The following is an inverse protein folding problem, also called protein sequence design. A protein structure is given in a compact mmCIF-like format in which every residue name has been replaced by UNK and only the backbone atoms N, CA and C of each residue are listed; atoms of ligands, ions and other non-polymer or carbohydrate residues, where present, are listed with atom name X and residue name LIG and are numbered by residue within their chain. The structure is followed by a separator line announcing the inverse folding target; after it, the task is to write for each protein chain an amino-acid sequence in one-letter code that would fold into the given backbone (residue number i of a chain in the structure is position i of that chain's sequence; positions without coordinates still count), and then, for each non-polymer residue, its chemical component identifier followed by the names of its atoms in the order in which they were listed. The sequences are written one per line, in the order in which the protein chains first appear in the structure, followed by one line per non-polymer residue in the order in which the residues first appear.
data_IF_823579665123
#
_entry.id   IF_823579665123
#
_cell.length_a   1.000
_cell.length_b   1.000
_cell.length_c   1.000
_cell.angle_alpha   90.00
_cell.angle_beta   90.00
_cell.angle_gamma   90.00
#
_symmetry.space_group_name_H-M   'P 1'
#
loop_
_entity.id
_entity.type
_entity.pdbx_description
1 polymer ?
#
# COMPACT_ATOMS: atom_id res chain seq x y z
N UNK A 1 8.98 -17.46 4.27
CA UNK A 1 9.75 -18.03 3.35
C UNK A 1 8.56 -19.09 3.10
N UNK A 2 8.10 -18.72 1.32
CA UNK A 2 7.46 -19.67 0.51
C UNK A 2 7.63 -21.04 1.09
N UNK A 3 6.68 -21.88 1.27
CA UNK A 3 6.63 -23.29 1.52
C UNK A 3 7.18 -24.41 0.92
N UNK A 4 8.10 -24.58 0.53
CA UNK A 4 9.12 -25.06 -0.74
C UNK A 4 8.72 -24.60 -2.23
N UNK A 5 8.14 -22.83 -2.35
CA UNK A 5 8.39 -23.04 -3.81
C UNK A 5 8.92 -22.04 -4.01
N UNK A 6 9.04 -22.18 -5.52
CA UNK A 6 10.29 -21.10 -6.19
C UNK A 6 9.72 -19.88 -5.81
N UNK A 7 10.98 -19.22 -5.49
CA UNK A 7 10.97 -17.44 -5.18
C UNK A 7 11.88 -17.05 -6.54
N UNK A 8 11.41 -16.19 -7.09
CA UNK A 8 11.67 -15.53 -8.08
C UNK A 8 12.73 -14.03 -7.32
N UNK A 9 14.10 -14.18 -7.41
CA UNK A 9 14.66 -13.30 -6.37
C UNK A 9 15.10 -12.45 -7.41
N UNK A 10 15.47 -10.84 -6.83
CA UNK A 10 15.90 -10.04 -7.79
C UNK A 10 16.39 -9.03 -6.62
N UNK A 11 17.82 -8.25 -7.50
CA UNK A 11 18.17 -7.81 -6.77
C UNK A 11 18.07 -6.14 -7.27
N UNK A 12 17.64 -5.04 -6.35
CA UNK A 12 17.51 -3.84 -6.54
C UNK A 12 16.12 -3.74 -7.21
N UNK A 13 15.15 -2.43 -7.30
CA UNK A 13 13.62 -2.35 -8.33
C UNK A 13 14.14 -2.39 -9.56
N UNK A 14 14.87 -2.17 -9.97
CA UNK A 14 15.28 -1.90 -11.36
C UNK A 14 15.68 -3.31 -12.33
N UNK A 15 15.99 -4.83 -11.74
CA UNK A 15 15.82 -6.00 -12.23
C UNK A 15 14.74 -6.36 -12.87
N UNK A 16 13.48 -6.07 -12.34
CA UNK A 16 12.31 -6.60 -12.92
C UNK A 16 11.70 -5.67 -13.73
N UNK A 17 12.34 -4.42 -14.38
CA UNK A 17 12.30 -3.86 -15.57
C UNK A 17 12.56 -4.61 -16.87
N UNK A 18 11.63 -4.53 -17.87
CA UNK A 18 12.05 -5.63 -19.49
C UNK A 18 13.56 -5.31 -19.76
N UNK A 19 14.10 -6.47 -20.54
CA UNK A 19 15.54 -6.62 -20.75
C UNK A 19 16.09 -5.34 -21.61
N UNK A 20 14.67 -4.70 -22.42
CA UNK A 20 15.29 -3.87 -23.63
C UNK A 20 14.95 -2.08 -23.03
N UNK A 21 14.81 -1.85 -21.33
CA UNK A 21 14.31 -0.72 -21.14
C UNK A 21 16.34 -0.54 -20.13
N UNK A 22 16.74 0.54 -20.63
CA UNK A 22 17.98 0.93 -19.77
C UNK A 22 17.60 2.56 -19.42
N UNK A 23 16.64 2.94 -18.74
CA UNK A 23 15.39 3.63 -18.50
C UNK A 23 15.51 3.78 -16.85
N UNK A 24 15.45 5.09 -16.26
CA UNK A 24 15.31 4.58 -14.80
C UNK A 24 13.69 3.83 -14.45
N UNK A 25 13.97 3.68 -13.36
CA UNK A 25 12.83 2.59 -12.89
C UNK A 25 11.42 2.98 -13.33
N UNK A 26 10.43 2.53 -13.94
CA UNK A 26 9.34 2.62 -14.48
C UNK A 26 8.64 1.87 -14.09
N UNK A 27 7.09 1.51 -13.83
CA UNK A 27 6.75 0.45 -13.91
C UNK A 27 5.64 0.43 -14.83
N UNK A 28 5.78 0.95 -15.70
CA UNK A 28 5.29 0.64 -17.59
C UNK A 28 6.21 -0.02 -18.01
N UNK A 29 7.17 -0.27 -17.51
CA UNK A 29 8.29 -0.73 -18.55
C UNK A 29 8.58 -2.10 -17.63
N UNK A 30 7.82 -2.68 -16.97
CA UNK A 30 7.87 -3.79 -15.84
C UNK A 30 7.10 -4.84 -16.52
N UNK A 31 7.98 -6.14 -17.30
CA UNK A 31 7.17 -6.96 -18.00
C UNK A 31 6.51 -8.08 -16.77
N UNK A 32 5.28 -7.88 -16.45
CA UNK A 32 4.44 -8.73 -15.43
C UNK A 32 4.76 -9.89 -15.96
N UNK A 33 4.47 -10.85 -16.76
CA UNK A 33 4.33 -11.89 -17.99
C UNK A 33 5.86 -12.63 -17.16
N UNK A 34 6.52 -12.12 -17.22
CA UNK A 34 8.06 -13.03 -16.74
C UNK A 34 8.48 -12.69 -15.33
N UNK A 35 7.23 -12.08 -14.13
CA UNK A 35 7.75 -12.24 -12.95
C UNK A 35 6.78 -13.46 -12.21
N UNK A 36 7.33 -14.05 -11.91
CA UNK A 36 6.68 -15.20 -10.93
C UNK A 36 5.66 -15.17 -9.73
N UNK A 37 5.32 -16.07 -9.45
CA UNK A 37 3.98 -15.36 -8.87
C UNK A 37 4.41 -15.21 -6.96
N UNK A 38 5.86 -16.07 -6.63
CA UNK A 38 6.35 -16.02 -5.87
C UNK A 38 7.76 -14.49 -6.01
N UNK A 39 7.34 -13.35 -5.66
CA UNK A 39 9.14 -12.84 -5.88
C UNK A 39 8.78 -12.23 -4.59
N UNK A 40 10.51 -11.96 -4.75
CA UNK A 40 11.32 -11.30 -3.40
C UNK A 40 12.17 -10.02 -4.16
N UNK A 41 12.27 -9.24 -3.87
CA UNK A 41 13.05 -8.63 -4.73
C UNK A 41 14.27 -8.11 -2.96
N UNK A 42 15.29 -8.54 -3.04
CA UNK A 42 16.62 -7.84 -2.15
C UNK A 42 16.54 -5.84 -2.63
N UNK A 43 16.44 -5.32 -1.33
CA UNK A 43 16.94 -3.71 -2.03
C UNK A 43 18.06 -2.99 -1.07
N UNK A 44 18.60 -2.39 -2.58
CA UNK A 44 20.00 -2.26 -2.69
C UNK A 44 21.02 -3.06 -3.47
N UNK A 45 22.10 -2.92 -4.18
CA UNK A 45 22.79 -3.66 -4.39
C UNK A 45 23.50 -4.25 -3.66
N UNK A 46 24.57 -5.63 -4.04
CA UNK A 46 25.43 -5.94 -3.33
C UNK A 46 27.09 -4.96 -4.60
N UNK A 47 26.27 -4.38 -5.55
CA UNK A 47 27.79 -4.10 -6.58
C UNK A 47 27.83 -2.39 -6.57
N UNK A 48 27.07 -1.88 -5.13
CA UNK A 48 26.92 -0.34 -5.14
C UNK A 48 28.23 0.49 -5.23
N UNK A 49 28.02 1.63 -6.19
CA UNK A 49 28.99 2.49 -5.65
C UNK A 49 29.01 3.12 -4.29
N UNK A 50 30.43 3.77 -4.48
CA UNK A 50 30.62 3.94 -2.93
C UNK A 50 29.28 5.75 -2.74
N UNK A 51 29.04 6.37 -3.83
CA UNK A 51 28.01 7.28 -4.38
C UNK A 51 26.55 6.75 -3.93
N UNK A 52 26.39 6.19 -4.34
CA UNK A 52 24.95 5.33 -4.45
C UNK A 52 25.05 5.05 -3.07
N UNK A 53 25.84 4.43 -2.23
CA UNK A 53 25.27 3.75 -1.00
C UNK A 53 25.33 5.32 0.11
N UNK A 54 26.48 6.41 -0.32
CA UNK A 54 26.31 7.40 0.73
C UNK A 54 24.71 8.18 0.12
N UNK A 55 24.11 8.14 -1.15
CA UNK A 55 22.98 8.19 -1.47
C UNK A 55 22.06 7.71 -1.20
N UNK A 56 22.68 6.57 0.06
CA UNK A 56 21.30 5.71 0.65
C UNK A 56 20.85 4.45 -0.21
N UNK A 57 21.50 4.02 -1.10
CA UNK A 57 21.20 2.83 -1.62
C UNK A 57 21.34 1.86 -0.52
N UNK A 58 20.67 0.30 -0.28
CA UNK A 58 20.93 -0.54 0.80
C UNK A 58 20.93 -0.01 2.37
N UNK A 59 20.54 1.17 2.38
CA UNK A 59 20.06 1.84 3.53
C UNK A 59 18.68 1.43 4.17
N UNK A 60 18.52 1.38 5.53
CA UNK A 60 17.46 0.73 5.95
C UNK A 60 15.89 1.10 5.35
N UNK A 61 15.44 1.62 4.38
CA UNK A 61 14.43 2.08 3.84
C UNK A 61 15.10 2.00 1.90
N UNK A 62 16.23 2.76 1.83
CA UNK A 62 16.86 3.02 0.55
C UNK A 62 16.87 4.68 0.39
N UNK A 63 16.96 5.17 -0.53
CA UNK A 63 16.73 6.31 -1.15
C UNK A 63 14.95 6.69 -1.32
N UNK A 64 14.96 7.91 -0.95
CA UNK A 64 13.65 8.38 -1.23
C UNK A 64 12.75 7.48 -2.61
N UNK A 65 13.48 7.66 -3.89
CA UNK A 65 13.14 7.02 -4.74
C UNK A 65 12.94 5.34 -4.28
N UNK A 66 13.74 4.93 -3.97
CA UNK A 66 13.87 3.32 -3.64
C UNK A 66 12.27 3.10 -2.50
N UNK A 67 12.15 3.93 -1.63
CA UNK A 67 11.04 4.18 -0.89
C UNK A 67 9.44 3.96 -1.37
N UNK A 68 9.56 4.85 -2.51
CA UNK A 68 8.02 5.13 -3.15
C UNK A 68 7.81 3.71 -4.04
N UNK A 69 9.76 3.02 -4.93
CA UNK A 69 9.57 1.92 -5.79
C UNK A 69 8.85 0.88 -5.24
N UNK A 70 9.06 0.79 -3.69
CA UNK A 70 8.14 -0.14 -3.05
C UNK A 70 7.17 -0.31 -2.93
N UNK A 71 6.42 1.11 -2.73
CA UNK A 71 5.39 0.87 -2.01
C UNK A 71 4.51 0.15 -3.88
N UNK A 72 4.74 0.96 -5.17
CA UNK A 72 4.63 1.05 -6.30
C UNK A 72 4.45 -0.38 -7.06
N UNK A 73 5.76 -0.91 -6.87
CA UNK A 73 5.94 -1.93 -7.29
C UNK A 73 5.18 -3.36 -6.62
N UNK A 74 5.01 -2.75 -5.59
CA UNK A 74 3.80 -3.88 -4.45
C UNK A 74 2.13 -3.96 -5.37
N UNK A 75 2.06 -2.52 -5.69
CA UNK A 75 0.57 -2.39 -5.84
C UNK A 75 0.56 -2.68 -7.25
N UNK A 76 1.42 -2.16 -8.11
CA UNK A 76 1.52 -2.48 -9.38
C UNK A 76 1.53 -4.11 -9.69
N UNK A 77 2.24 -5.13 -8.90
CA UNK A 77 2.59 -6.65 -8.96
C UNK A 77 0.90 -7.30 -8.49
N UNK A 78 0.28 -6.70 -7.34
CA UNK A 78 -1.33 -6.98 -6.85
C UNK A 78 -2.54 -6.46 -8.18
N UNK A 79 -1.87 -5.49 -8.63
CA UNK A 79 -2.97 -4.45 -9.79
C UNK A 79 -3.00 -5.67 -10.90
N UNK A 80 -1.79 -6.14 -11.61
CA UNK A 80 -1.56 -7.13 -12.71
C UNK A 80 -1.87 -8.53 -12.61
N UNK A 81 -2.48 -8.33 -11.58
CA UNK A 81 -2.65 -10.47 -10.85
C UNK A 81 -4.26 -10.29 -10.28
N UNK A 82 -5.00 -8.97 -10.09
CA UNK A 82 -6.24 -8.78 -9.95
C UNK A 82 -7.17 -9.29 -11.07
N UNK A 83 -7.81 -10.16 -10.93
CA UNK A 83 -8.95 -10.48 -11.19
C UNK A 83 -10.21 -9.72 -11.61
N UNK A 84 -10.36 -8.71 -13.00
CA UNK A 84 -11.54 -8.10 -13.13
C UNK A 84 -10.98 -6.73 -12.46
N UNK A 85 -9.58 -6.25 -12.63
CA UNK A 85 -9.49 -5.06 -11.92
C UNK A 85 -10.05 -3.99 -13.28
N UNK A 86 -10.28 -2.66 -12.32
CA UNK A 86 -10.51 -1.60 -13.03
C UNK A 86 -9.26 -0.50 -13.93
N UNK A 87 -9.03 -0.90 -15.54
CA UNK A 87 -7.94 -0.10 -15.81
C UNK A 87 -8.62 1.13 -16.78
N UNK A 88 -9.53 1.43 -16.76
CA UNK A 88 -10.54 2.21 -17.48
C UNK A 88 -9.71 3.50 -17.62
N UNK A 89 -8.82 4.22 -18.73
CA UNK A 89 -8.25 5.60 -19.20
C UNK A 89 -9.64 6.16 -18.65
N UNK A 90 -9.26 7.29 -17.83
CA UNK A 90 -10.21 8.76 -17.70
C UNK A 90 -9.66 9.29 -18.82
N UNK A 91 -10.44 10.53 -19.60
CA UNK A 91 -10.32 11.13 -20.27
C UNK A 91 -11.35 12.09 -20.14
N UNK A 92 -11.53 13.57 -19.61
CA UNK A 92 -10.53 14.27 -19.32
C UNK A 92 -10.22 13.66 -17.99
N UNK A 93 -8.73 14.01 -17.53
CA UNK A 93 -8.28 13.41 -16.00
C UNK A 93 -9.36 13.87 -14.80
N UNK A 94 -9.05 12.51 -13.75
CA UNK A 94 -10.08 13.00 -12.97
C UNK A 94 -8.96 13.45 -11.78
N UNK A 95 -9.20 14.40 -10.36
CA UNK A 95 -7.98 14.04 -9.38
C UNK A 95 -8.80 13.25 -8.47
N UNK A 96 -7.90 12.42 -7.71
CA UNK A 96 -8.22 11.23 -6.45
C UNK A 96 -8.72 12.25 -5.21
N UNK A 97 -9.31 11.83 -4.68
CA UNK A 97 -9.92 12.88 -2.93
C UNK A 97 -9.52 11.55 -2.33
N UNK A 98 -9.12 12.91 -1.26
CA UNK A 98 -8.45 12.30 0.07
C UNK A 98 -9.47 12.91 1.39
N UNK A 99 -9.88 12.38 2.08
CA UNK A 99 -10.95 12.42 3.30
C UNK A 99 -10.33 12.12 4.35
N UNK A 100 -10.35 13.28 5.85
CA UNK A 100 -10.30 12.63 6.63
C UNK A 100 -11.86 12.52 7.38
N UNK A 101 -11.49 11.19 8.11
CA UNK A 101 -12.99 11.06 8.73
C UNK A 101 -12.29 10.33 10.02
N UNK A 102 -13.66 10.28 10.76
CA UNK A 102 -13.75 10.07 12.33
C UNK A 102 -14.44 9.06 12.73
N UNK A 103 -14.67 7.80 13.90
CA UNK A 103 -15.37 7.19 14.65
C UNK A 103 -15.39 7.21 15.83
N UNK A 104 -16.12 6.70 16.37
CA UNK A 104 -15.81 5.66 17.98
C UNK A 104 -15.77 4.85 17.87
N UNK A 105 -14.83 3.95 18.63
CA UNK A 105 -14.17 2.63 19.02
C UNK A 105 -14.84 1.95 20.08
N UNK A 106 -15.88 1.10 20.20
CA UNK A 106 -15.95 0.80 21.00
C UNK A 106 -15.31 0.07 21.77
N UNK A 107 -14.61 -0.77 21.24
CA UNK A 107 -13.44 -2.14 21.27
C UNK A 107 -12.14 -1.26 22.03
N UNK A 108 -11.79 0.01 21.40
CA UNK A 108 -10.49 0.51 22.45
C UNK A 108 -11.37 1.53 23.21
N UNK A 109 -12.36 1.99 23.43
CA UNK A 109 -13.39 3.00 24.46
C UNK A 109 -12.43 4.42 24.07
N UNK A 110 -12.40 5.13 22.72
CA UNK A 110 -12.25 6.43 21.74
C UNK A 110 -12.29 6.97 20.35
N UNK A 111 -12.31 7.62 20.71
CA UNK A 111 -12.48 8.48 19.09
C UNK A 111 -11.08 7.81 18.65
N UNK A 112 -10.98 7.96 17.31
CA UNK A 112 -10.45 7.15 16.19
C UNK A 112 -10.77 7.94 15.05
N UNK A 113 -9.41 8.01 14.09
CA UNK A 113 -9.36 8.52 12.35
C UNK A 113 -8.72 8.10 11.81
N UNK A 114 -9.37 7.97 10.43
CA UNK A 114 -8.53 7.14 9.32
C UNK A 114 -9.02 8.41 8.24
N UNK A 115 -7.84 8.46 7.08
CA UNK A 115 -7.59 8.87 5.63
C UNK A 115 -8.04 7.69 4.83
N UNK A 116 -9.04 8.13 3.68
CA UNK A 116 -9.24 7.52 2.89
C UNK A 116 -8.83 8.21 1.47
N UNK A 117 -8.03 7.81 1.04
CA UNK A 117 -7.83 7.65 -0.86
C UNK A 117 -9.26 7.12 -1.69
N UNK A 118 -10.45 8.22 -1.98
CA UNK A 118 -11.08 7.46 -3.27
C UNK A 118 -9.95 8.08 -4.58
N UNK A 119 -10.90 6.44 -5.23
CA UNK A 119 -9.67 6.48 -6.62
C UNK A 119 -10.09 7.33 -7.87
N UNK A 120 -9.71 7.92 -9.02
CA UNK A 120 -10.03 8.75 -9.95
C UNK A 120 -11.92 8.06 -10.70
N UNK A 121 -12.33 8.85 -11.13
CA UNK A 121 -13.64 8.12 -11.28
C UNK A 121 -14.75 7.98 -10.00
N UNK A 122 -14.93 7.70 -8.81
CA UNK A 122 -14.73 7.27 -8.22
C UNK A 122 -16.54 7.73 -7.99
N UNK A 123 -17.00 9.01 -8.25
CA UNK A 123 -18.28 9.56 -8.28
C UNK A 123 -19.03 9.58 -9.55
N UNK A 124 -18.10 9.69 -10.90
CA UNK A 124 -19.10 9.22 -11.57
C UNK A 124 -19.52 7.63 -12.31
N UNK A 125 -19.05 6.74 -11.29
CA UNK A 125 -19.05 5.34 -11.88
C UNK A 125 -19.97 5.00 -10.12
N UNK A 126 -21.39 5.02 -10.10
CA UNK A 126 -22.01 5.16 -8.70
C UNK A 126 -22.16 3.51 -8.63
N UNK A 127 -22.16 2.20 -9.60
CA UNK A 127 -22.33 0.56 -9.56
C UNK A 127 -20.76 0.64 -9.44
N UNK A 128 -19.76 1.12 -9.55
CA UNK A 128 -18.16 0.09 -9.64
C UNK A 128 -18.00 0.37 -8.38
N UNK A 129 -17.36 -1.37 -7.89
CA UNK A 129 -17.04 -1.37 -6.52
C UNK A 129 -15.64 -1.23 -6.37
N UNK A 130 -14.55 -1.24 -5.57
CA UNK A 130 -13.38 -1.33 -6.00
C UNK A 130 -12.36 -2.19 -4.48
N UNK A 131 -11.25 -3.09 -5.04
CA UNK A 131 -10.35 -3.31 -4.05
C UNK A 131 -10.25 -2.46 -2.81
N UNK A 132 -9.85 -2.93 -1.83
CA UNK A 132 -9.53 -2.09 -0.52
C UNK A 132 -7.85 -1.96 -0.77
N UNK A 133 -6.82 -1.53 -0.15
CA UNK A 133 -5.43 -0.91 0.22
C UNK A 133 -5.83 -0.60 1.76
N UNK A 134 -4.87 -1.16 2.80
CA UNK A 134 -5.28 -0.51 4.32
C UNK A 134 -3.66 -0.60 4.10
N UNK A 135 -2.97 0.83 4.59
CA UNK A 135 -1.44 1.21 4.47
C UNK A 135 -1.46 1.69 5.86
N UNK A 136 -0.59 0.93 6.42
CA UNK A 136 -0.50 1.41 8.08
C UNK A 136 1.12 2.19 7.81
N UNK A 137 1.00 3.12 9.19
CA UNK A 137 2.15 4.00 9.02
C UNK A 137 3.22 3.64 10.09
N UNK A 138 4.42 3.73 9.90
CA UNK A 138 5.27 3.13 11.28
C UNK A 138 5.22 4.00 12.38
N UNK A 139 5.85 3.82 13.99
CA UNK A 139 6.43 4.38 14.45
C UNK A 139 7.27 5.87 14.04
N UNK A 140 6.45 7.21 14.70
CA UNK A 140 7.08 8.59 14.29
C UNK A 140 6.95 8.72 13.09
N UNK A 141 6.05 8.34 12.17
CA UNK A 141 4.98 8.68 10.98
C UNK A 141 3.80 9.51 11.25
N UNK A 142 3.43 10.01 10.84
CA UNK A 142 1.81 10.40 10.72
C UNK A 142 1.17 9.50 9.47
N UNK A 143 -0.09 9.64 9.51
CA UNK A 143 -1.49 9.18 8.66
C UNK A 143 -0.91 9.81 7.89
N UNK A 144 -1.04 11.44 7.56
CA UNK A 144 -0.53 12.42 6.83
C UNK A 144 0.37 12.16 5.69
N UNK A 145 1.45 12.15 6.45
CA UNK A 145 3.19 11.53 5.49
C UNK A 145 2.86 10.74 4.58
N UNK A 146 1.57 9.62 5.24
CA UNK A 146 1.82 8.29 3.91
C UNK A 146 0.65 8.92 3.28
N UNK A 147 -0.74 9.11 3.42
CA UNK A 147 -1.44 10.17 2.44
C UNK A 147 -0.78 10.77 1.21
N UNK A 148 0.18 11.96 1.60
CA UNK A 148 0.76 12.25 0.39
C UNK A 148 1.63 11.53 -0.20
N UNK A 149 1.81 10.33 -0.01
CA UNK A 149 2.52 9.54 -0.98
C UNK A 149 1.76 8.58 -1.49
N UNK A 150 0.33 8.29 -1.36
CA UNK A 150 -0.70 7.74 -2.50
C UNK A 150 -1.04 8.57 -3.35
N UNK A 151 -0.88 9.88 -3.61
CA UNK A 151 -1.01 10.78 -4.74
C UNK A 151 -0.03 10.47 -5.79
N UNK A 152 1.34 9.65 -5.47
CA UNK A 152 2.26 9.11 -7.23
C UNK A 152 1.11 8.38 -7.29
N UNK A 153 0.14 7.93 -6.68
CA UNK A 153 -0.64 6.38 -7.64
C UNK A 153 -1.72 7.50 -8.83
N UNK A 154 -2.03 8.09 -8.84
CA UNK A 154 -3.36 9.01 -9.28
C UNK A 154 -2.73 9.10 -11.31
N UNK A 155 -1.84 9.64 -10.96
CA UNK A 155 -1.66 9.29 -12.85
C UNK A 155 -1.95 8.26 -13.23
N UNK A 156 -0.86 7.06 -12.59
CA UNK A 156 -1.36 5.23 -12.96
C UNK A 156 -2.86 4.86 -12.84
N UNK A 157 -3.54 5.49 -12.39
CA UNK A 157 -4.65 5.00 -12.14
C UNK A 157 -5.78 6.01 -13.14
N UNK A 158 -5.60 7.08 -13.42
CA UNK A 158 -5.93 8.06 -14.59
C UNK A 158 -5.57 6.93 -16.04
N UNK A 159 -4.63 6.63 -15.93
CA UNK A 159 -4.12 6.07 -17.66
C UNK A 159 -4.19 4.96 -17.50
N UNK A 160 -4.34 4.07 -16.61
CA UNK A 160 -5.10 2.43 -16.83
C UNK A 160 -3.80 1.65 -16.25
N UNK A 161 -2.67 1.98 -15.89
CA UNK A 161 -1.94 1.14 -16.05
C UNK A 161 -1.76 0.56 -14.35
N UNK A 162 -2.64 1.74 -12.86
CA UNK A 162 -2.58 0.38 -12.12
C UNK A 162 -4.10 0.74 -12.21
N UNK A 163 -4.38 -0.24 -11.69
CA UNK A 163 -5.96 -0.25 -11.25
C UNK A 163 -6.66 0.52 -10.47
N UNK A 164 -7.67 1.17 -10.21
CA UNK A 164 -8.25 2.05 -9.45
C UNK A 164 -8.54 1.01 -8.04
N UNK A 165 -7.76 1.87 -6.89
CA UNK A 165 -8.04 0.97 -5.63
C UNK A 165 -8.96 2.34 -4.33
N UNK A 166 -9.76 1.99 -3.45
CA UNK A 166 -9.69 2.44 -2.44
C UNK A 166 -8.60 2.18 -1.57
N UNK A 167 -7.49 3.07 -0.96
CA UNK A 167 -6.29 3.25 0.16
C UNK A 167 -7.30 4.23 1.25
N UNK A 168 -6.61 3.11 2.32
CA UNK A 168 -7.52 3.71 3.57
C UNK A 168 -6.35 3.27 4.24
N UNK A 169 -6.15 4.89 4.78
CA UNK A 169 -4.90 4.89 6.25
C UNK A 169 -5.31 5.44 7.56
N UNK A 170 -5.29 3.98 8.37
CA UNK A 170 -5.34 4.30 10.09
C UNK A 170 -4.99 4.81 10.24
N UNK A 171 -5.20 5.70 11.21
CA UNK A 171 -3.96 6.88 11.84
C UNK A 171 -4.18 5.46 13.19
N UNK A 172 -2.71 4.65 13.06
CA UNK A 172 -2.11 3.66 14.18
C UNK A 172 -1.23 4.65 15.37
N UNK A 173 -1.72 6.22 15.41
CA UNK A 173 -0.90 6.96 16.23
C UNK A 173 -1.25 6.32 17.74
N UNK A 174 -0.48 6.06 18.40
CA UNK A 174 -0.30 5.64 20.04
C UNK A 174 -0.54 7.01 20.78
N UNK A 175 -0.95 7.25 21.68
CA UNK A 175 -1.24 9.05 22.38
C UNK A 175 -0.46 8.22 23.72
N UNK A 176 -0.55 7.61 24.96
CA UNK A 176 0.19 7.57 25.78
C UNK A 176 0.52 6.39 26.33
N UNK A 177 1.13 5.27 25.03
CA UNK A 177 0.61 3.92 25.11
C UNK A 177 1.64 3.17 24.42
N UNK A 178 2.60 4.10 23.51
CA UNK A 178 3.36 3.92 22.45
C UNK A 178 4.35 3.19 22.67
N UNK A 179 4.88 2.99 23.87
CA UNK A 179 6.32 2.14 24.13
C UNK A 179 6.00 1.03 25.11
N UNK A 180 4.13 1.12 25.38
CA UNK A 180 3.95 0.03 25.99
C UNK A 180 3.50 -1.37 25.49
N UNK A 181 4.05 -1.58 23.87
CA UNK A 181 3.23 -2.57 22.68
C UNK A 181 3.45 -2.25 21.20
N UNK A 182 2.84 -2.84 20.76
CA UNK A 182 2.39 -2.48 18.87
C UNK A 182 1.13 -1.79 18.86
N UNK A 183 1.13 -0.97 17.80
CA UNK A 183 -0.08 -0.06 17.69
C UNK A 183 -0.87 -0.59 16.74
N UNK A 184 -0.66 -1.59 16.27
CA UNK A 184 -1.66 -2.42 15.31
C UNK A 184 -2.02 -3.50 15.41
N UNK A 185 -1.32 -4.29 16.42
CA UNK A 185 -1.90 -5.32 17.02
C UNK A 185 -2.57 -5.47 18.62
N UNK A 186 -3.26 -6.62 18.80
CA UNK A 186 -3.63 -6.19 20.01
C UNK A 186 -2.52 -6.66 21.12
N UNK A 187 -2.24 -5.93 21.95
CA UNK A 187 -1.54 -5.94 23.20
C UNK A 187 -1.32 -6.19 24.78
N UNK A 188 -1.26 -6.86 25.20
CA UNK A 188 -1.45 -6.77 26.52
C UNK A 188 -0.97 -5.40 27.64
N UNK A 189 -0.04 -4.69 27.11
CA UNK A 189 0.19 -3.51 27.83
C UNK A 189 1.41 -4.19 28.63
N UNK A 190 2.87 -3.09 29.02
CA UNK A 190 3.81 -3.25 29.86
C UNK A 190 3.16 -2.07 30.92
N UNK A 191 3.18 -0.93 31.16
CA UNK A 191 2.51 -0.06 32.65
C UNK A 191 0.97 0.31 31.99
N UNK A 192 0.55 -0.02 31.04
CA UNK A 192 -0.75 0.06 30.65
C UNK A 192 -1.48 -0.67 30.62
N UNK A 193 -2.98 -0.78 30.22
CA UNK A 193 -4.06 -1.65 30.15
C UNK A 193 -3.50 -1.97 28.85
N UNK A 194 -4.41 -3.48 28.90
CA UNK A 194 -4.33 -4.15 27.81
C UNK A 194 -4.95 -3.25 26.11
N UNK A 195 -4.61 -3.05 24.82
CA UNK A 195 -5.44 -2.50 23.92
C UNK A 195 -5.19 -3.34 22.60
N UNK A 196 -6.69 -3.76 22.04
CA UNK A 196 -6.86 -4.83 21.46
C UNK A 196 -6.95 -3.85 19.89
N UNK A 197 -5.80 -3.56 19.30
CA UNK A 197 -5.97 -2.63 18.56
C UNK A 197 -6.22 -3.23 16.85
N UNK A 198 -5.99 -5.14 16.72
CA UNK A 198 -6.08 -6.07 15.86
C UNK A 198 -7.44 -6.32 15.96
N UNK A 199 -8.31 -6.27 17.05
CA UNK A 199 -9.81 -6.25 17.28
C UNK A 199 -10.53 -5.12 16.39
N UNK A 200 -10.36 -4.17 17.26
CA UNK A 200 -10.72 -2.80 16.19
C UNK A 200 -10.77 -2.72 14.95
N UNK A 201 -9.62 -3.13 14.58
CA UNK A 201 -9.13 -2.52 12.88
C UNK A 201 -10.06 -3.88 12.18
N UNK A 202 -10.64 -5.11 12.75
CA UNK A 202 -10.89 -5.86 11.61
C UNK A 202 -12.75 -6.12 12.51
N UNK A 203 -12.81 -5.32 13.54
CA UNK A 203 -14.16 -5.98 13.78
C UNK A 203 -14.96 -4.62 13.33
N UNK A 204 -14.37 -3.36 13.61
CA UNK A 204 -14.98 -1.96 13.63
C UNK A 204 -14.80 -1.29 12.20
N UNK A 205 -13.15 -1.07 11.87
CA UNK A 205 -12.96 -0.21 11.01
C UNK A 205 -12.76 -0.99 9.52
N UNK A 206 -12.68 -2.34 9.41
CA UNK A 206 -13.28 -2.83 8.14
C UNK A 206 -14.36 -3.11 7.84
N UNK A 207 -15.21 -3.75 8.59
CA UNK A 207 -16.70 -2.99 8.60
C UNK A 207 -17.10 -1.63 8.22
N UNK A 208 -16.84 -0.59 8.96
CA UNK A 208 -17.35 0.72 8.65
C UNK A 208 -16.97 1.12 7.42
N UNK A 209 -15.80 0.85 6.56
CA UNK A 209 -15.28 1.09 5.26
C UNK A 209 -15.95 0.41 4.38
N UNK A 210 -16.29 -0.29 4.68
CA UNK A 210 -17.04 -1.66 3.82
C UNK A 210 -18.78 -0.84 3.62
N UNK A 211 -19.30 -0.38 4.97
CA UNK A 211 -20.36 0.36 5.51
C UNK A 211 -20.31 1.61 4.15
N UNK A 212 -19.62 2.82 4.68
CA UNK A 212 -19.46 3.73 3.92
C UNK A 212 -18.74 3.62 2.16
N UNK A 213 -18.26 3.36 2.27
CA UNK A 213 -17.38 3.33 0.73
C UNK A 213 -18.23 1.85 -0.19
N UNK A 214 -17.62 1.87 -1.60
CA UNK A 214 -18.05 1.31 -2.64
C UNK A 214 -16.93 0.25 -2.42
N UNK A 215 -16.79 -0.86 -1.47
CA UNK A 215 -15.32 -1.76 -1.53
C UNK A 215 -15.90 -3.11 -2.17
N UNK A 216 -15.14 -3.93 -2.69
CA UNK A 216 -15.35 -4.83 -3.47
C UNK A 216 -14.75 -6.51 -2.38
N UNK A 217 -15.03 -7.24 -2.09
CA UNK A 217 -14.63 -8.01 -1.21
C UNK A 217 -13.43 -9.00 -1.69
N UNK A 218 -12.68 -9.17 -0.85
CA UNK A 218 -11.44 -10.13 -1.04
C UNK A 218 -11.39 -11.27 -2.59
N UNK A 219 -10.80 -11.57 -3.47
CA UNK A 219 -10.56 -12.30 -4.35
C UNK A 219 -9.23 -12.74 -4.22
N UNK A 220 -8.98 -14.42 -4.81
CA UNK A 220 -8.13 -14.57 -4.66
C UNK A 220 -7.40 -14.14 -5.71
N UNK A 221 -6.21 -13.78 -5.95
CA UNK A 221 -5.10 -13.87 -7.29
C UNK A 221 -5.43 -14.52 -8.19
N UNK A 222 -5.12 -14.19 -9.53
CA UNK A 222 -5.71 -15.26 -10.85
C UNK A 222 -4.47 -15.82 -10.46
N UNK A 223 -4.23 -17.60 -10.43
CA UNK A 223 -3.51 -18.66 -10.27
C UNK A 223 -2.65 -18.66 -12.08
N UNK A 224 -1.66 -18.19 -12.48
CA UNK A 224 -1.29 -18.20 -13.31
C UNK A 224 -0.44 -19.51 -13.08
#
# INVERSE_FOLDING_TARGET
MARGREVDLRHRYSSILAPDWDGPYDIHHIDWDHIGRDLMIIYGDPDATQQEIDAGDGGHIGNGSQALYRFFTMMAFISQRWPDGDFEKLDPYDPAQVIEEHYHSDILDMDRRYFVYLPPGYDEHPEKRYPVFYLLHGIGMSVEDLTAAAIFAEPWMNEGTLQKFIIVFPDGRCTDDCNSGTFFANQMGRDKPPRRYEDEFFQELVPLVDQRYRTRAPREFRPR
#
